data_IF_575190661242
#
_entry.id   IF_575190661242
#
_cell.length_a   1.000
_cell.length_b   1.000
_cell.length_c   1.000
_cell.angle_alpha   90.00
_cell.angle_beta   90.00
_cell.angle_gamma   90.00
#
_symmetry.space_group_name_H-M   'P 1'
#
loop_
_entity.id
_entity.type
_entity.pdbx_description
1 polymer ?
#
# COMPACT_ATOMS: atom_id res chain seq x y z
N UNK A 1 -3.84 -40.22 -9.60
CA UNK A 1 -4.56 -38.72 -9.94
C UNK A 1 -3.87 -38.05 -9.51
N UNK A 2 -3.53 -38.00 -8.03
CA UNK A 2 -2.83 -36.46 -7.64
C UNK A 2 -1.21 -36.06 -7.96
N UNK A 3 -1.13 -37.47 -8.42
CA UNK A 3 0.69 -36.98 -8.74
C UNK A 3 0.56 -36.21 -10.05
N UNK A 4 0.11 -36.69 -11.03
CA UNK A 4 0.04 -35.98 -12.49
C UNK A 4 -0.68 -34.50 -12.38
N UNK A 5 -1.47 -34.49 -11.43
CA UNK A 5 -2.02 -33.13 -10.94
C UNK A 5 -1.05 -31.87 -10.67
N UNK A 6 0.00 -32.58 -9.11
CA UNK A 6 0.99 -31.82 -8.87
C UNK A 6 2.25 -31.69 -10.24
N UNK A 7 2.73 -32.51 -10.65
CA UNK A 7 3.19 -32.40 -11.85
C UNK A 7 2.59 -31.28 -12.80
N UNK A 8 1.86 -31.33 -13.01
CA UNK A 8 0.69 -30.37 -14.23
C UNK A 8 0.92 -28.75 -13.53
N UNK A 9 1.42 -28.49 -12.37
CA UNK A 9 0.55 -27.55 -11.35
C UNK A 9 2.54 -27.16 -11.27
N UNK A 10 3.45 -27.88 -11.25
CA UNK A 10 5.03 -27.65 -10.84
C UNK A 10 5.36 -26.95 -12.65
N UNK A 11 4.75 -27.71 -13.77
CA UNK A 11 5.22 -27.02 -15.00
C UNK A 11 4.40 -26.05 -15.03
N UNK A 12 2.86 -26.14 -15.05
CA UNK A 12 2.39 -24.63 -14.85
C UNK A 12 3.00 -23.26 -14.13
N UNK A 13 3.66 -23.70 -13.22
CA UNK A 13 4.14 -22.35 -12.18
C UNK A 13 5.27 -21.91 -12.53
N UNK A 14 5.63 -23.00 -13.65
CA UNK A 14 7.28 -22.57 -13.69
C UNK A 14 8.37 -23.33 -12.37
N UNK A 15 7.82 -24.27 -11.92
CA UNK A 15 9.04 -24.58 -10.67
C UNK A 15 10.07 -25.79 -11.44
N UNK A 16 10.93 -25.44 -11.34
CA UNK A 16 12.14 -26.08 -11.19
C UNK A 16 12.34 -26.93 -10.88
N UNK A 17 12.15 -28.42 -10.40
CA UNK A 17 12.61 -29.33 -9.68
C UNK A 17 13.86 -29.49 -9.95
N UNK A 18 14.75 -29.15 -8.63
CA UNK A 18 15.79 -29.99 -8.88
C UNK A 18 16.64 -30.56 -7.66
N UNK A 19 17.86 -31.62 -8.55
CA UNK A 19 18.21 -32.14 -7.07
C UNK A 19 19.28 -31.96 -5.85
N UNK A 20 19.68 -32.35 -5.13
CA UNK A 20 20.77 -31.83 -3.65
C UNK A 20 21.75 -31.39 -4.27
N UNK A 21 22.56 -31.18 -5.55
CA UNK A 21 23.64 -30.27 -6.63
C UNK A 21 22.72 -28.90 -7.16
N UNK A 22 21.54 -29.24 -7.43
CA UNK A 22 21.06 -27.89 -7.96
C UNK A 22 20.63 -28.52 -9.70
N UNK A 23 21.10 -29.50 -9.83
CA UNK A 23 20.44 -29.86 -11.31
C UNK A 23 18.94 -30.51 -11.17
N UNK A 24 18.46 -29.59 -12.92
CA UNK A 24 17.05 -30.39 -12.81
C UNK A 24 16.68 -31.62 -12.79
N UNK A 25 15.61 -31.75 -12.31
CA UNK A 25 15.46 -33.07 -12.10
C UNK A 25 14.57 -33.13 -13.29
N UNK A 26 15.12 -34.77 -13.75
CA UNK A 26 14.17 -35.35 -14.99
C UNK A 26 12.71 -36.04 -14.18
N UNK A 27 12.17 -36.21 -15.23
CA UNK A 27 10.48 -36.53 -14.85
C UNK A 27 10.50 -37.95 -14.24
N UNK A 28 10.69 -38.92 -15.11
CA UNK A 28 11.26 -40.15 -13.83
C UNK A 28 11.51 -40.42 -12.68
N UNK A 29 12.10 -39.04 -12.05
CA UNK A 29 13.12 -38.81 -10.65
C UNK A 29 12.37 -37.75 -9.62
N UNK A 30 11.11 -36.83 -10.64
CA UNK A 30 10.30 -35.89 -9.89
C UNK A 30 8.92 -36.95 -9.32
N UNK A 31 8.87 -38.16 -10.26
CA UNK A 31 7.33 -39.09 -9.68
C UNK A 31 7.44 -39.43 -8.05
N UNK A 32 8.59 -40.30 -8.03
CA UNK A 32 8.79 -40.32 -6.50
C UNK A 32 8.94 -39.35 -5.73
N UNK A 33 9.57 -38.43 -5.75
CA UNK A 33 9.90 -37.11 -4.87
C UNK A 33 8.49 -36.63 -4.58
N UNK A 34 7.29 -36.64 -4.98
CA UNK A 34 5.94 -36.05 -5.48
C UNK A 34 4.73 -37.22 -4.50
N UNK A 35 5.49 -38.43 -4.76
CA UNK A 35 5.13 -39.31 -3.95
C UNK A 35 5.64 -39.45 -2.58
N UNK A 36 6.82 -39.13 -2.42
CA UNK A 36 7.19 -39.13 -1.11
C UNK A 36 6.33 -38.09 0.19
N UNK A 37 6.09 -36.86 -1.06
CA UNK A 37 5.58 -35.56 -0.88
C UNK A 37 4.12 -35.97 -0.23
N UNK A 38 3.30 -36.45 -0.81
CA UNK A 38 1.90 -36.92 -0.93
C UNK A 38 1.63 -38.12 0.00
N UNK A 39 2.39 -38.71 0.52
CA UNK A 39 2.20 -40.13 1.24
C UNK A 39 2.15 -39.59 2.57
N UNK A 40 2.27 -40.84 3.59
CA UNK A 40 2.36 -40.72 4.75
C UNK A 40 3.24 -39.77 5.80
N UNK A 41 4.64 -39.79 4.90
CA UNK A 41 5.57 -39.03 5.88
C UNK A 41 5.18 -37.27 5.78
N UNK A 42 5.23 -36.88 4.40
CA UNK A 42 4.93 -35.85 3.93
C UNK A 42 3.75 -34.93 4.69
N UNK A 43 2.80 -35.98 4.60
CA UNK A 43 1.39 -35.47 5.36
C UNK A 43 1.52 -35.37 7.07
N UNK A 44 2.53 -36.29 7.70
CA UNK A 44 2.61 -35.90 9.23
C UNK A 44 4.22 -34.91 9.13
N UNK A 45 4.77 -34.41 8.43
CA UNK A 45 5.47 -33.29 8.09
C UNK A 45 4.59 -32.10 7.89
N UNK A 46 4.25 -32.04 7.04
CA UNK A 46 2.86 -30.66 6.82
C UNK A 46 2.02 -30.52 7.69
N UNK A 47 1.65 -31.78 8.81
CA UNK A 47 0.46 -31.46 10.29
C UNK A 47 1.72 -30.93 11.66
N UNK A 48 2.49 -31.39 11.00
CA UNK A 48 3.66 -30.77 12.66
C UNK A 48 4.23 -29.30 12.03
N UNK A 49 4.11 -29.02 10.91
CA UNK A 49 4.61 -27.48 10.53
C UNK A 49 3.51 -26.75 10.41
N UNK A 50 2.15 -27.32 11.10
CA UNK A 50 0.97 -26.42 9.98
C UNK A 50 0.38 -24.68 10.82
N UNK A 51 0.60 -25.27 12.04
CA UNK A 51 0.32 -23.64 12.74
C UNK A 51 1.40 -22.47 12.13
N UNK A 52 2.55 -22.54 11.84
CA UNK A 52 3.12 -21.74 10.75
C UNK A 52 2.98 -21.45 9.77
N UNK A 53 2.88 -22.14 8.54
CA UNK A 53 2.01 -22.25 7.55
C UNK A 53 0.73 -21.01 7.53
N UNK A 54 -0.14 -21.38 8.58
CA UNK A 54 -1.74 -20.49 8.74
C UNK A 54 -1.37 -19.06 9.24
N UNK A 55 -0.01 -18.94 9.57
CA UNK A 55 -0.07 -17.02 10.04
C UNK A 55 0.80 -16.98 9.03
N UNK A 56 1.56 -17.75 8.21
CA UNK A 56 2.85 -17.21 6.91
C UNK A 56 1.70 -16.80 5.76
N UNK A 57 0.38 -17.79 5.18
CA UNK A 57 -0.57 -17.66 4.12
C UNK A 57 -1.48 -16.55 4.45
N UNK A 58 -1.68 -15.70 3.24
CA UNK A 58 -3.78 -15.02 3.45
C UNK A 58 -4.39 -15.88 4.02
N UNK A 59 -4.54 -17.27 3.76
CA UNK A 59 -5.73 -17.91 3.94
C UNK A 59 -5.03 -19.56 5.15
N UNK A 60 -5.72 -20.25 5.71
CA UNK A 60 -5.00 -21.01 6.54
C UNK A 60 -4.94 -22.35 5.56
N UNK A 61 -4.28 -23.31 5.75
CA UNK A 61 -3.71 -24.09 4.63
C UNK A 61 -5.32 -25.17 4.82
N UNK A 62 -5.67 -25.68 3.60
CA UNK A 62 -6.50 -26.77 3.55
C UNK A 62 -6.40 -27.79 4.29
N UNK A 63 -7.65 -28.68 4.75
CA UNK A 63 -7.57 -29.83 5.24
C UNK A 63 -7.15 -30.84 4.84
N UNK A 64 -7.54 -30.81 3.34
CA UNK A 64 -7.10 -31.99 2.44
C UNK A 64 -5.30 -31.71 2.13
N UNK A 65 -4.73 -32.72 2.17
CA UNK A 65 -2.98 -32.65 1.74
C UNK A 65 -2.74 -32.27 0.93
N UNK A 66 -3.52 -32.49 -0.66
CA UNK A 66 -3.12 -31.95 -1.65
C UNK A 66 -3.39 -30.80 -1.87
N UNK A 67 -4.33 -30.23 -1.60
CA UNK A 67 -5.04 -28.95 -2.07
C UNK A 67 -4.05 -27.85 -0.97
N UNK A 68 -3.22 -28.67 0.45
CA UNK A 68 -2.41 -27.69 1.20
C UNK A 68 -0.96 -27.78 0.90
N UNK A 69 -0.46 -28.83 0.14
CA UNK A 69 0.61 -28.66 -0.63
C UNK A 69 0.78 -27.91 -1.80
N UNK A 70 -0.38 -28.30 -2.63
CA UNK A 70 -0.74 -26.99 -3.46
C UNK A 70 -0.84 -25.82 -3.74
N UNK A 71 -1.34 -24.93 -2.32
CA UNK A 71 -0.91 -23.75 -1.76
C UNK A 71 0.02 -23.60 -1.44
N UNK A 72 1.00 -24.35 -0.88
CA UNK A 72 2.44 -24.09 -0.65
C UNK A 72 3.28 -23.99 -2.32
N UNK A 73 3.34 -24.85 -2.92
CA UNK A 73 3.70 -24.34 -3.93
C UNK A 73 3.48 -23.29 -5.04
N UNK A 74 1.99 -22.93 -5.24
CA UNK A 74 1.10 -21.97 -5.70
C UNK A 74 2.20 -20.53 -4.96
N UNK A 75 2.37 -20.60 -3.71
CA UNK A 75 2.39 -19.68 -3.33
C UNK A 75 4.45 -19.41 -3.36
N UNK A 76 4.82 -20.67 -3.20
CA UNK A 76 6.55 -20.74 -3.51
C UNK A 76 6.52 -20.10 -4.95
N UNK A 77 5.91 -20.65 -5.42
CA UNK A 77 6.35 -19.91 -7.30
C UNK A 77 5.34 -17.92 -7.42
N UNK A 78 4.75 -17.69 -6.17
CA UNK A 78 4.41 -16.46 -6.54
C UNK A 78 5.36 -15.57 -5.94
N UNK A 79 6.27 -16.00 -4.52
CA UNK A 79 7.00 -15.68 -3.94
C UNK A 79 8.41 -15.53 -4.18
N UNK A 80 8.74 -16.34 -5.13
CA UNK A 80 9.98 -16.50 -5.94
C UNK A 80 10.23 -17.46 -7.48
N UNK A 81 9.07 -16.43 -8.00
CA UNK A 81 9.44 -17.02 -9.81
C UNK A 81 10.75 -17.82 -10.93
N UNK A 82 10.28 -18.97 -10.84
CA UNK A 82 11.51 -19.08 -11.46
C UNK A 82 12.65 -19.83 -10.79
N UNK A 83 12.31 -19.64 -9.33
CA UNK A 83 13.63 -21.08 -8.66
C UNK A 83 13.49 -21.85 -8.99
N UNK A 84 15.13 -22.65 -8.40
CA UNK A 84 14.93 -24.18 -8.51
C UNK A 84 14.43 -24.40 -6.96
N UNK A 85 13.59 -25.95 -6.89
CA UNK A 85 12.76 -26.07 -5.60
C UNK A 85 13.71 -27.78 -5.63
N UNK A 86 14.06 -28.42 -4.36
CA UNK A 86 14.51 -29.41 -4.31
C UNK A 86 13.49 -30.27 -3.67
N UNK A 87 12.67 -31.12 -4.98
CA UNK A 87 11.34 -31.75 -4.51
C UNK A 87 11.60 -32.98 -3.57
N UNK A 88 13.10 -33.47 -3.55
CA UNK A 88 13.37 -34.87 -3.37
C UNK A 88 13.34 -34.48 -1.60
N UNK A 89 13.64 -33.50 -0.72
CA UNK A 89 13.57 -33.40 0.37
C UNK A 89 12.41 -32.32 0.95
N UNK A 90 11.39 -32.18 0.26
CA UNK A 90 10.37 -31.64 0.75
C UNK A 90 9.77 -31.67 1.96
N UNK A 91 9.79 -33.18 2.05
CA UNK A 91 10.07 -33.22 3.91
C UNK A 91 10.73 -33.09 4.48
N UNK A 92 11.54 -33.67 4.06
CA UNK A 92 12.99 -33.33 5.64
C UNK A 92 13.71 -31.88 5.70
N UNK A 93 14.18 -31.76 3.97
CA UNK A 93 14.44 -30.19 3.81
C UNK A 93 13.80 -29.46 3.03
N UNK A 94 12.24 -29.49 3.37
CA UNK A 94 11.52 -28.05 3.19
C UNK A 94 12.73 -27.40 3.75
N UNK A 95 13.94 -26.54 3.32
CA UNK A 95 14.81 -26.10 3.77
C UNK A 95 14.24 -24.98 4.38
N UNK A 96 14.20 -24.92 5.90
CA UNK A 96 13.48 -24.09 6.66
C UNK A 96 14.19 -22.82 6.36
N UNK A 97 15.23 -22.76 5.95
CA UNK A 97 15.99 -21.42 5.09
C UNK A 97 15.52 -20.53 4.19
N UNK A 98 14.94 -21.55 3.10
CA UNK A 98 14.07 -21.27 2.12
C UNK A 98 12.83 -20.72 2.52
N UNK A 99 12.16 -21.61 3.18
CA UNK A 99 10.75 -21.13 3.65
C UNK A 99 10.79 -20.13 4.62
N UNK A 100 11.63 -19.69 5.61
CA UNK A 100 11.84 -19.02 6.32
C UNK A 100 12.26 -17.15 5.40
N UNK A 101 12.92 -17.60 4.81
CA UNK A 101 13.61 -16.64 3.78
C UNK A 101 12.21 -15.94 2.81
N UNK A 102 11.51 -17.02 2.24
CA UNK A 102 10.22 -16.82 1.65
C UNK A 102 9.34 -16.17 2.69
N UNK A 103 8.80 -16.45 3.98
CA UNK A 103 8.28 -16.10 4.56
C UNK A 103 8.59 -14.63 5.12
N UNK A 104 9.99 -14.38 5.26
CA UNK A 104 10.51 -13.10 5.96
C UNK A 104 10.33 -12.03 4.43
N UNK A 105 11.07 -12.61 3.48
CA UNK A 105 10.57 -11.77 2.32
C UNK A 105 9.01 -11.10 2.11
N UNK A 106 8.39 -12.23 2.23
CA UNK A 106 6.67 -12.21 2.00
C UNK A 106 6.21 -10.71 3.42
N UNK A 107 6.54 -11.01 4.84
CA UNK A 107 6.48 -9.65 5.84
C UNK A 107 7.23 -8.56 5.42
N UNK A 108 8.47 -8.35 4.70
CA UNK A 108 9.31 -7.28 4.00
C UNK A 108 8.20 -6.82 3.32
N UNK A 109 7.79 -8.06 1.88
CA UNK A 109 6.93 -7.23 0.94
C UNK A 109 5.65 -6.46 1.64
N UNK A 110 5.02 -7.14 2.58
CA UNK A 110 3.78 -6.46 2.77
C UNK A 110 4.07 -5.21 3.72
N UNK A 111 5.34 -5.44 4.76
CA UNK A 111 5.67 -4.15 5.69
C UNK A 111 6.09 -2.81 4.87
N UNK A 112 6.60 -3.38 3.59
CA UNK A 112 7.07 -2.20 2.53
C UNK A 112 5.66 -1.22 1.94
N UNK A 113 5.21 -2.65 1.20
CA UNK A 113 4.09 -2.21 0.70
C UNK A 113 2.56 -1.34 1.41
N UNK A 114 2.56 -1.81 2.88
CA UNK A 114 1.72 -0.83 4.40
C UNK A 114 2.73 0.78 4.06
N UNK A 115 3.81 0.40 4.36
CA UNK A 115 4.75 1.48 4.29
C UNK A 115 4.58 2.63 2.98
N UNK A 116 4.61 2.59 1.86
CA UNK A 116 4.21 2.99 0.77
C UNK A 116 3.00 3.58 0.71
N UNK A 117 2.20 3.00 0.86
CA UNK A 117 0.49 3.00 1.32
C UNK A 117 0.30 4.27 1.89
N UNK A 118 0.70 3.99 3.58
CA UNK A 118 1.11 5.34 4.82
C UNK A 118 1.89 6.14 4.10
N UNK A 119 2.22 6.28 3.17
CA UNK A 119 3.04 7.60 3.28
C UNK A 119 2.75 8.11 2.04
N UNK A 120 1.77 7.60 0.94
CA UNK A 120 1.07 8.10 -0.48
C UNK A 120 -0.17 8.96 0.17
N UNK A 121 -0.96 7.92 1.52
CA UNK A 121 -1.97 8.76 2.47
C UNK A 121 -1.44 9.93 2.94
N UNK A 122 -0.40 10.22 3.47
CA UNK A 122 0.40 10.87 4.19
C UNK A 122 0.47 12.46 3.52
N UNK A 123 0.95 12.04 2.26
CA UNK A 123 1.06 13.27 0.65
C UNK A 123 0.08 13.58 0.47
N UNK A 124 -1.35 12.56 0.23
CA UNK A 124 -2.51 13.44 0.21
C UNK A 124 -2.99 14.40 0.99
N UNK A 125 -3.07 13.99 2.20
CA UNK A 125 -3.75 14.72 3.64
C UNK A 125 -2.50 15.46 3.81
N UNK A 126 -1.18 15.71 3.67
CA UNK A 126 -0.53 16.69 3.43
C UNK A 126 -1.29 18.03 2.53
N UNK A 127 -1.41 17.19 1.16
CA UNK A 127 -1.73 18.42 0.14
C UNK A 127 -3.01 18.91 0.68
N UNK A 128 -3.87 18.44 1.10
CA UNK A 128 -5.51 18.82 1.40
C UNK A 128 -5.30 19.51 2.73
N UNK A 129 -4.17 19.70 3.76
CA UNK A 129 -3.97 20.78 4.29
C UNK A 129 -3.35 22.07 4.01
N UNK A 130 -2.36 21.66 2.96
CA UNK A 130 -1.61 22.88 2.06
C UNK A 130 -2.70 23.50 1.28
N UNK A 131 -4.05 22.71 0.82
CA UNK A 131 -5.33 23.77 -0.08
C UNK A 131 -6.10 24.49 1.14
N UNK A 132 -6.28 23.95 2.29
CA UNK A 132 -6.98 24.38 3.29
C UNK A 132 -6.32 25.60 4.05
N UNK A 133 -5.12 25.87 3.98
CA UNK A 133 -4.12 26.93 4.56
C UNK A 133 -4.10 27.88 3.44
N UNK A 134 -4.14 27.51 2.44
CA UNK A 134 -4.22 28.69 1.44
C UNK A 134 -5.68 29.60 1.34
N UNK A 135 -6.63 28.91 1.49
CA UNK A 135 -7.99 29.15 1.70
C UNK A 135 -7.87 29.67 2.77
N UNK A 136 -7.47 29.65 4.04
CA UNK A 136 -7.67 29.96 5.17
C UNK A 136 -6.82 31.47 5.55
N UNK A 137 -5.45 31.62 4.36
CA UNK A 137 -4.79 32.77 4.35
C UNK A 137 -5.63 33.39 3.91
N UNK A 138 -6.66 33.32 2.68
CA UNK A 138 -7.22 34.17 1.68
C UNK A 138 -8.38 34.80 2.61
N UNK A 139 -9.12 34.13 3.30
CA UNK A 139 -10.11 34.57 4.31
C UNK A 139 -9.54 35.77 5.35
N UNK A 140 -8.31 35.27 6.14
CA UNK A 140 -7.56 36.29 7.24
C UNK A 140 -7.31 37.24 6.56
N UNK A 141 -6.72 37.71 4.96
CA UNK A 141 -6.67 39.00 4.28
C UNK A 141 -7.92 39.85 4.25
N UNK A 142 -9.19 38.67 3.49
CA UNK A 142 -10.57 40.05 3.47
C UNK A 142 -11.11 40.09 5.13
N UNK A 143 -10.78 39.19 5.52
CA UNK A 143 -11.39 39.40 7.38
C UNK A 143 -10.91 41.16 8.22
N UNK A 144 -9.09 41.27 7.74
CA UNK A 144 -8.33 41.99 7.82
C UNK A 144 -8.95 43.17 7.30
N UNK A 145 -8.83 43.42 5.65
CA UNK A 145 -9.76 44.20 5.04
C UNK A 145 -11.29 44.48 5.07
N UNK A 146 -11.71 43.84 6.30
CA UNK A 146 -13.51 43.88 6.72
C UNK A 146 -14.41 43.47 4.99
N UNK A 147 -13.42 43.05 4.06
CA UNK A 147 -13.69 42.47 2.88
C UNK A 147 -15.17 41.78 2.60
N UNK A 148 -15.34 40.57 1.54
CA UNK A 148 -16.19 39.85 1.63
C UNK A 148 -15.80 38.88 0.64
N UNK A 149 -15.86 37.63 1.19
CA UNK A 149 -14.70 36.42 0.56
C UNK A 149 -16.21 35.79 -0.59
N UNK A 150 -15.35 35.73 -1.74
CA UNK A 150 -16.89 35.06 -2.64
C UNK A 150 -15.98 33.55 -3.02
N UNK A 151 -17.25 32.56 -2.65
CA UNK A 151 -16.55 31.33 -3.17
C UNK A 151 -16.26 31.07 -4.16
N UNK A 152 -16.96 31.81 -5.06
CA UNK A 152 -17.05 31.38 -6.88
C UNK A 152 -15.65 32.60 -7.48
N UNK A 153 -14.81 32.72 -6.63
CA UNK A 153 -14.01 34.40 -7.48
C UNK A 153 -13.40 33.15 -8.16
N UNK A 154 -13.51 33.84 -9.73
CA UNK A 154 -12.76 33.13 -10.49
C UNK A 154 -10.66 33.84 -10.66
N UNK A 155 -10.62 34.75 -9.80
CA UNK A 155 -9.44 35.24 -9.54
C UNK A 155 -8.95 34.94 -8.43
N UNK A 156 -9.51 33.89 -7.99
CA UNK A 156 -8.94 32.90 -7.06
C UNK A 156 -8.75 31.58 -6.97
N UNK A 157 -8.01 30.96 -8.09
CA UNK A 157 -8.03 29.36 -8.59
C UNK A 157 -6.72 28.72 -7.58
N UNK A 158 -7.72 27.60 -6.76
CA UNK A 158 -6.50 27.00 -6.23
C UNK A 158 -6.34 25.67 -6.92
N UNK A 159 -6.18 26.03 -8.41
CA UNK A 159 -5.57 25.00 -9.33
C UNK A 159 -4.04 25.62 -9.81
N UNK A 160 -3.95 26.80 -9.13
CA UNK A 160 -2.91 27.60 -9.96
C UNK A 160 -1.85 27.31 -8.95
N UNK A 161 -0.25 26.52 -9.73
CA UNK A 161 1.03 26.34 -9.13
C UNK A 161 1.56 27.60 -8.15
N UNK A 162 1.06 28.39 -8.44
CA UNK A 162 2.09 29.71 -7.65
C UNK A 162 1.19 30.07 -6.29
N UNK A 163 -0.11 29.19 -6.00
CA UNK A 163 -1.04 29.34 -4.70
C UNK A 163 0.05 28.42 -4.08
N UNK A 164 0.87 27.60 -3.50
CA UNK A 164 1.65 26.10 -3.44
C UNK A 164 3.38 26.31 -3.44
N UNK A 165 3.72 27.68 -3.89
CA UNK A 165 5.39 28.19 -4.47
C UNK A 165 5.89 27.07 -5.65
N UNK A 166 5.18 26.09 -6.34
CA UNK A 166 5.60 24.89 -7.02
C UNK A 166 5.93 25.62 -7.95
N UNK A 167 7.21 25.38 -8.82
CA UNK A 167 7.42 24.82 -10.53
C UNK A 167 6.69 24.28 -11.43
N UNK A 168 6.73 24.21 -12.88
CA UNK A 168 5.47 23.58 -13.44
C UNK A 168 5.91 21.72 -13.39
N UNK A 169 6.96 21.41 -13.21
CA UNK A 169 7.25 20.22 -12.95
C UNK A 169 6.92 19.04 -11.77
N UNK A 170 7.04 20.31 -10.85
CA UNK A 170 6.60 19.83 -9.55
C UNK A 170 5.35 19.88 -9.08
N UNK A 171 4.59 21.09 -9.76
CA UNK A 171 3.24 21.39 -10.00
C UNK A 171 2.25 19.68 -10.71
N UNK A 172 2.61 19.09 -11.67
CA UNK A 172 2.72 18.18 -12.49
C UNK A 172 2.54 16.36 -11.63
N UNK A 173 3.42 16.48 -10.92
CA UNK A 173 3.48 15.26 -9.92
C UNK A 173 2.81 15.64 -8.65
N UNK A 174 2.63 16.70 -8.61
CA UNK A 174 2.52 17.05 -6.96
C UNK A 174 1.02 16.53 -6.19
N UNK A 175 0.46 16.24 -5.16
CA UNK A 175 -0.34 16.01 -4.57
C UNK A 175 -1.80 16.33 -4.90
N UNK A 176 -1.16 18.02 -4.59
CA UNK A 176 -1.98 19.00 -4.40
C UNK A 176 -2.98 18.96 -5.68
N UNK A 177 -2.46 18.97 -6.76
CA UNK A 177 -2.71 19.20 -8.35
C UNK A 177 -3.47 17.57 -8.76
N UNK A 178 -3.27 16.56 -7.87
CA UNK A 178 -3.62 15.27 -8.08
C UNK A 178 -5.57 14.66 -7.52
N UNK A 179 -5.24 15.67 -6.25
CA UNK A 179 -6.35 15.50 -5.30
C UNK A 179 -6.99 16.79 -6.46
N UNK A 180 -6.91 18.12 -6.30
CA UNK A 180 -8.21 18.93 -7.15
C UNK A 180 -8.76 18.45 -8.35
N UNK A 181 -7.72 17.45 -9.37
CA UNK A 181 -8.43 17.26 -10.59
C UNK A 181 -8.79 15.98 -9.91
N UNK A 182 -9.35 14.83 -8.91
CA UNK A 182 -9.55 14.25 -8.68
C UNK A 182 -11.32 14.29 -8.29
N UNK A 183 -11.08 15.77 -7.98
CA UNK A 183 -12.99 16.02 -7.21
C UNK A 183 -13.69 15.61 -8.63
N UNK A 184 -14.81 15.55 -8.35
CA UNK A 184 -16.25 15.46 -9.15
C UNK A 184 -16.93 16.92 -9.67
N UNK A 185 -16.49 17.76 -9.29
CA UNK A 185 -16.76 19.40 -9.25
C UNK A 185 -15.44 19.78 -10.38
N UNK A 186 -14.32 19.22 -10.10
CA UNK A 186 -13.45 19.19 -11.14
C UNK A 186 -13.76 19.99 -12.94
N UNK A 187 -13.91 20.88 -13.10
CA UNK A 187 -14.36 21.25 -14.97
C UNK A 187 -12.65 21.83 -16.05
N UNK A 188 -12.22 20.83 -16.39
CA UNK A 188 -11.20 20.94 -17.52
C UNK A 188 -11.44 22.31 -18.18
N UNK A 189 -10.45 22.89 -18.15
CA UNK A 189 -10.40 24.36 -19.34
C UNK A 189 -9.66 23.76 -20.57
N UNK A 190 -10.66 23.95 -21.88
CA UNK A 190 -9.69 23.52 -23.09
C UNK A 190 -8.73 23.61 -23.50
N UNK A 191 -7.78 24.34 -22.96
CA UNK A 191 -6.18 24.75 -22.35
C UNK A 191 -5.47 23.82 -21.68
N UNK A 192 -5.66 22.82 -20.75
CA UNK A 192 -5.78 21.84 -19.57
C UNK A 192 -5.54 22.58 -18.63
N UNK A 193 -5.81 24.25 -18.36
CA UNK A 193 -5.77 24.55 -17.16
C UNK A 193 -7.17 24.06 -16.69
N UNK A 194 -7.21 23.92 -15.53
CA UNK A 194 -8.83 23.38 -14.53
C UNK A 194 -9.27 24.85 -13.93
N UNK A 195 -10.34 25.32 -13.55
CA UNK A 195 -10.50 26.68 -12.65
C UNK A 195 -11.06 25.60 -11.29
N UNK A 196 -10.26 25.65 -10.12
CA UNK A 196 -10.62 24.76 -9.17
C UNK A 196 -10.95 26.35 -8.05
N UNK A 197 -12.66 26.83 -8.44
CA UNK A 197 -13.05 27.71 -7.09
C UNK A 197 -13.04 27.07 -5.03
N UNK A 198 -12.86 28.04 -4.82
CA UNK A 198 -13.04 27.16 -2.95
C UNK A 198 -14.35 26.92 -2.80
N UNK A 199 -15.47 27.09 -3.61
CA UNK A 199 -16.57 25.87 -3.73
C UNK A 199 -16.73 24.91 -4.29
N UNK A 200 -16.11 24.74 -5.40
CA UNK A 200 -15.29 23.24 -5.94
C UNK A 200 -14.71 22.31 -4.87
N UNK A 201 -13.55 22.74 -4.37
CA UNK A 201 -13.17 22.56 -3.33
C UNK A 201 -13.99 21.93 -2.43
N UNK A 202 -14.36 22.49 -1.73
CA UNK A 202 -15.14 22.44 -0.50
C UNK A 202 -16.72 21.51 -0.66
N UNK A 203 -17.28 21.40 -1.49
CA UNK A 203 -18.15 20.75 -1.78
C UNK A 203 -17.37 19.61 -2.46
N UNK A 204 -16.74 19.72 -3.44
CA UNK A 204 -16.20 18.41 -4.28
C UNK A 204 -16.28 16.90 -3.70
N UNK A 205 -16.43 15.81 -4.06
CA UNK A 205 -16.31 14.98 -3.62
C UNK A 205 -15.24 14.20 -4.97
N UNK A 206 -14.76 12.67 -4.42
CA UNK A 206 -13.97 12.15 -5.42
C UNK A 206 -15.01 11.30 -6.31
N UNK A 207 -14.55 11.12 -8.15
CA UNK A 207 -15.49 10.95 -8.30
C UNK A 207 -15.50 9.44 -8.93
N UNK A 208 -16.66 8.43 -8.17
CA UNK A 208 -16.25 6.97 -8.48
C UNK A 208 -15.99 6.00 -9.30
N UNK A 209 -15.54 6.81 -10.37
CA UNK A 209 -15.17 6.60 -11.40
C UNK A 209 -13.67 6.24 -11.45
N UNK A 210 -12.86 6.20 -10.00
CA UNK A 210 -12.15 5.89 -10.03
C UNK A 210 -11.92 4.40 -8.99
N UNK A 211 -12.89 3.81 -8.88
CA UNK A 211 -13.15 2.48 -8.20
C UNK A 211 -12.49 1.34 -8.86
N UNK A 212 -11.37 0.78 -9.08
CA UNK A 212 -10.17 -0.25 -8.21
C UNK A 212 -10.12 -0.16 -6.89
N UNK A 213 -9.78 -1.31 -6.21
CA UNK A 213 -9.25 -1.53 -5.09
C UNK A 213 -8.38 -0.57 -4.57
N UNK A 214 -7.50 0.36 -5.52
CA UNK A 214 -6.59 1.16 -5.30
C UNK A 214 -7.27 2.92 -4.89
N UNK A 215 -8.75 2.75 -4.87
CA UNK A 215 -9.08 4.04 -5.22
C UNK A 215 -10.07 4.32 -3.83
N UNK A 216 -9.49 3.68 -2.93
CA UNK A 216 -9.44 3.65 -1.25
C UNK A 216 -8.34 5.22 -0.74
N UNK A 217 -7.32 4.88 -1.68
CA UNK A 217 -5.96 5.62 -1.26
C UNK A 217 -6.18 7.42 -1.60
N UNK A 218 -6.71 8.40 -2.06
CA UNK A 218 -6.96 9.27 -2.19
C UNK A 218 -7.98 10.29 -1.58
N UNK A 219 -8.86 9.89 -0.93
CA UNK A 219 -9.89 10.39 -0.51
C UNK A 219 -9.73 11.82 0.37
N UNK A 220 -10.17 12.63 -0.23
CA UNK A 220 -10.69 14.23 0.46
C UNK A 220 -10.95 13.85 1.99
N UNK A 221 -10.26 13.97 3.05
CA UNK A 221 -10.59 13.32 4.68
C UNK A 221 -11.57 14.09 5.18
N UNK A 222 -11.43 15.38 4.80
CA UNK A 222 -12.56 16.62 5.35
C UNK A 222 -14.31 16.45 5.14
N UNK A 223 -14.42 15.48 3.57
CA UNK A 223 -15.74 15.79 3.43
C UNK A 223 -16.15 16.74 2.47
N UNK A 224 -17.33 16.41 2.31
CA UNK A 224 -17.75 17.50 1.42
C UNK A 224 -18.61 18.79 2.74
N UNK A 225 -18.28 20.45 2.58
CA UNK A 225 -19.66 20.71 2.82
C UNK A 225 -20.56 21.18 2.32
N UNK A 226 -22.03 20.92 2.82
CA UNK A 226 -23.24 21.40 2.41
C UNK A 226 -23.53 23.02 3.24
N UNK A 227 -24.52 23.30 2.36
CA UNK A 227 -25.12 24.85 2.91
C UNK A 227 -23.90 25.97 2.88
N UNK A 228 -23.18 25.69 1.89
CA UNK A 228 -21.90 26.87 1.41
C UNK A 228 -22.66 28.18 0.77
N UNK A 229 -22.70 29.28 1.40
CA UNK A 229 -23.35 30.52 0.48
C UNK A 229 -22.54 31.56 -0.58
N UNK A 230 -23.17 31.42 -1.31
CA UNK A 230 -22.03 31.96 -2.69
C UNK A 230 -20.71 33.14 -2.06
N UNK A 231 -21.51 33.81 -0.96
CA UNK A 231 -20.37 34.82 -0.13
C UNK A 231 -20.72 35.26 1.05
N UNK A 232 -19.67 35.23 1.86
CA UNK A 232 -19.42 35.95 3.36
C UNK A 232 -19.03 36.99 3.07
N UNK A 233 -19.35 38.35 3.40
CA UNK A 233 -19.34 39.44 3.86
C UNK A 233 -18.38 39.44 5.41
N UNK A 234 -17.62 40.14 5.65
CA UNK A 234 -17.74 40.89 7.38
C UNK A 234 -18.75 41.72 7.72
N UNK A 235 -19.06 41.20 8.63
CA UNK A 235 -19.97 41.88 9.80
C UNK A 235 -19.23 42.40 11.17
N UNK A 236 -19.69 43.40 12.26
CA UNK A 236 -19.43 43.97 13.24
C UNK A 236 -19.88 42.61 14.19
N UNK A 237 -21.49 42.54 14.27
CA UNK A 237 -22.15 42.31 15.33
C UNK A 237 -22.21 40.51 15.21
N UNK A 238 -22.52 40.28 13.91
CA UNK A 238 -23.07 39.04 13.39
C UNK A 238 -21.88 38.45 12.04
N UNK A 239 -20.97 38.29 12.26
CA UNK A 239 -19.75 37.93 11.28
C UNK A 239 -19.78 36.64 10.37
N UNK A 240 -20.77 36.49 9.45
CA UNK A 240 -20.47 35.51 8.24
C UNK A 240 -19.10 35.11 8.16
N UNK A 241 -18.37 35.96 8.09
CA UNK A 241 -17.23 35.37 7.26
C UNK A 241 -16.25 34.89 8.64
N UNK A 242 -16.39 35.39 9.86
CA UNK A 242 -15.89 34.58 10.86
C UNK A 242 -16.27 33.00 10.96
N UNK A 243 -17.57 33.12 10.79
CA UNK A 243 -17.98 32.10 11.26
C UNK A 243 -17.52 30.41 10.00
N UNK A 244 -17.63 31.11 9.08
CA UNK A 244 -16.93 30.53 7.68
C UNK A 244 -16.01 30.19 8.19
N UNK A 245 -14.77 30.81 8.57
CA UNK A 245 -13.73 30.95 9.01
C UNK A 245 -13.18 29.94 10.02
N UNK A 246 -14.41 29.84 11.09
CA UNK A 246 -14.23 28.54 12.32
C UNK A 246 -14.48 27.35 11.62
N UNK A 247 -15.88 27.29 10.41
CA UNK A 247 -16.05 25.98 9.90
C UNK A 247 -14.85 25.66 8.86
N UNK A 248 -13.99 26.45 8.20
CA UNK A 248 -12.67 25.78 7.91
C UNK A 248 -11.52 25.09 8.54
N UNK A 249 -11.49 25.79 9.89
CA UNK A 249 -10.41 25.67 10.92
C UNK A 249 -11.05 24.15 11.76
N UNK A 250 -12.18 23.93 11.96
CA UNK A 250 -13.31 22.87 12.30
C UNK A 250 -12.74 21.62 11.16
N UNK A 251 -12.76 21.44 9.78
CA UNK A 251 -12.54 20.89 8.84
C UNK A 251 -10.99 20.56 8.84
N UNK A 252 -10.33 21.54 9.28
CA UNK A 252 -8.61 21.57 8.89
C UNK A 252 -8.04 20.79 10.09
N UNK A 253 -9.16 20.71 11.41
CA UNK A 253 -8.18 19.98 12.75
C UNK A 253 -9.15 18.49 12.26
N UNK A 254 -9.89 17.61 11.37
CA UNK A 254 -10.00 16.61 11.31
C UNK A 254 -9.10 16.07 10.12
N UNK A 255 -8.63 16.68 9.32
CA UNK A 255 -7.40 16.91 8.39
C UNK A 255 -5.79 16.52 9.13
N UNK A 256 -5.72 17.26 10.22
CA UNK A 256 -4.43 17.54 11.12
C UNK A 256 -4.50 15.96 11.98
N UNK A 257 -5.61 15.92 13.19
CA UNK A 257 -5.62 14.74 13.41
C UNK A 257 -5.66 13.33 12.83
N UNK A 258 -6.08 13.46 11.20
CA UNK A 258 -5.51 12.25 10.29
C UNK A 258 -4.19 11.91 10.24
N UNK A 259 -3.73 13.24 9.86
CA UNK A 259 -2.47 13.12 9.70
C UNK A 259 -1.53 12.93 10.61
N UNK A 260 -1.72 13.31 11.86
CA UNK A 260 -1.18 12.82 12.98
C UNK A 260 -1.00 10.93 13.38
N UNK A 261 -2.44 10.43 13.10
CA UNK A 261 -2.59 9.20 13.21
C UNK A 261 -1.49 8.12 12.03
N UNK A 262 -1.75 8.65 11.23
CA UNK A 262 -1.07 8.14 9.93
C UNK A 262 0.37 8.34 10.01
N UNK A 263 1.04 9.49 10.54
CA UNK A 263 2.28 9.99 10.83
C UNK A 263 2.65 8.78 11.99
N UNK A 264 2.06 8.18 12.77
CA UNK A 264 2.50 7.71 13.83
C UNK A 264 2.46 6.21 13.32
N UNK A 265 1.07 5.50 12.84
CA UNK A 265 1.15 4.33 12.14
C UNK A 265 2.64 4.09 11.17
N UNK A 266 2.71 5.23 10.10
CA UNK A 266 4.03 5.17 9.42
C UNK A 266 5.50 4.95 10.11
N UNK A 267 5.89 5.56 11.24
CA UNK A 267 6.82 5.68 12.08
C UNK A 267 7.08 4.32 12.66
N UNK A 268 5.58 3.39 13.08
CA UNK A 268 5.32 2.34 14.14
C UNK A 268 5.95 0.96 12.89
N UNK A 269 5.17 1.16 11.48
CA UNK A 269 5.53 0.55 10.42
C UNK A 269 7.03 0.66 9.93
N UNK A 270 7.87 1.76 9.63
CA UNK A 270 8.95 2.00 9.68
C UNK A 270 9.94 0.88 10.15
N UNK A 271 9.84 1.57 11.91
CA UNK A 271 10.35 1.21 12.95
C UNK A 271 10.21 -0.62 12.36
N UNK A 272 9.34 -1.01 12.13
CA UNK A 272 8.92 -2.52 11.98
C UNK A 272 9.84 -3.33 10.94
N UNK A 273 9.67 -2.53 10.02
CA UNK A 273 10.35 -2.80 8.45
C UNK A 273 11.74 -2.61 8.70
N UNK A 274 12.71 -1.79 9.59
CA UNK A 274 14.09 -1.82 9.87
C UNK A 274 14.60 -2.62 10.38
N UNK A 275 13.68 -2.47 11.36
CA UNK A 275 13.93 -4.17 12.41
C UNK A 275 13.77 -5.13 11.73
N UNK A 276 12.61 -5.30 11.16
CA UNK A 276 12.96 -6.94 9.77
C UNK A 276 14.01 -6.93 9.07
N UNK A 277 14.60 -5.85 8.65
CA UNK A 277 15.22 -5.56 7.61
C UNK A 277 17.00 -6.67 8.19
N UNK A 278 17.02 -5.62 9.53
CA UNK A 278 18.05 -5.66 10.27
C UNK A 278 18.19 -7.47 10.78
N UNK A 279 17.24 -7.90 11.26
CA UNK A 279 16.73 -9.41 11.39
C UNK A 279 17.12 -10.27 10.41
N UNK A 280 16.95 -10.09 9.25
CA UNK A 280 16.98 -10.83 8.05
C UNK A 280 18.61 -11.17 7.90
N UNK A 281 18.93 -9.33 7.58
CA UNK A 281 20.68 -9.21 7.34
C UNK A 281 21.24 -10.28 8.36
N UNK A 282 21.20 -10.14 9.46
CA UNK A 282 21.82 -10.89 10.86
C UNK A 282 21.41 -12.53 10.67
N UNK A 283 20.29 -13.00 10.25
CA UNK A 283 19.73 -14.11 10.10
C UNK A 283 20.70 -14.79 8.83
N UNK A 284 20.54 -14.01 7.72
CA UNK A 284 21.38 -14.31 6.50
C UNK A 284 22.73 -14.69 6.95
N UNK A 285 23.58 -13.76 7.38
CA UNK A 285 24.61 -13.86 7.69
C UNK A 285 25.38 -14.85 8.44
N UNK A 286 24.52 -15.23 9.80
CA UNK A 286 24.48 -16.18 10.40
C UNK A 286 24.65 -17.35 9.80
N UNK A 287 23.52 -17.40 9.19
CA UNK A 287 23.22 -18.95 8.36
C UNK A 287 24.29 -19.12 7.42
N UNK A 288 24.80 -18.21 6.37
CA UNK A 288 26.19 -18.16 5.67
C UNK A 288 27.38 -18.65 6.40
N UNK A 289 27.32 -18.30 7.93
CA UNK A 289 28.34 -18.27 8.69
C UNK A 289 28.76 -19.99 9.33
N UNK A 290 27.06 -20.31 9.50
CA UNK A 290 26.63 -22.11 10.20
C UNK A 290 27.18 -23.09 8.81
N UNK A 291 26.64 -22.30 7.85
CA UNK A 291 27.40 -23.08 6.47
C UNK A 291 28.41 -23.56 5.77
N UNK A 292 29.49 -22.26 5.96
CA UNK A 292 30.77 -22.32 6.00
C UNK A 292 31.54 -23.16 6.66
N UNK A 293 30.94 -23.41 7.99
CA UNK A 293 31.76 -24.00 8.96
C UNK A 293 31.26 -25.49 8.84
N UNK A 294 30.56 -26.00 8.33
CA UNK A 294 29.57 -27.41 7.74
C UNK A 294 30.63 -27.91 7.02
N UNK A 295 30.75 -27.17 5.49
CA UNK A 295 31.44 -27.05 4.41
C UNK A 295 33.23 -27.54 4.27
N UNK A 296 33.44 -26.54 5.36
CA UNK A 296 35.03 -26.80 5.82
C UNK A 296 35.40 -27.44 6.94
N UNK A 297 34.33 -28.68 7.17
CA UNK A 297 34.69 -29.86 8.08
C UNK A 297 34.29 -31.03 6.93
#
# INVERSE_FOLDING_TARGET
MDIQRLESLLDQKGIVAVDGQGQPLSRELRWPAIEALLGPEGQAQLAANRPYFDNLLSQPLSDQHFDAVSQLLEAYASWLPGAPLQLQNLGERLRMDELVMAAMGLRMRKQKAERTELSEQLKCLTAELKIFSVIQSKVNVVMADKGTFKLEDDGFNLFDRKLYDLDADSWEKSAERRLLSSLDTFKPAFNGSGIVTVRHFLEGTQSATSSTESGSRLQKVSGPMTDLKTQYAWDKDNNPLANFSQALSDRTRIVNDKVTEQTTLLNDVGSRYTTSTEVMMKFVETWFSMLSKILQN
#
